data_IF_211045604620
#
_entry.id   IF_211045604620
#
_cell.length_a   1.000
_cell.length_b   1.000
_cell.length_c   1.000
_cell.angle_alpha   90.00
_cell.angle_beta   90.00
_cell.angle_gamma   90.00
#
_symmetry.space_group_name_H-M   'P 1'
#
loop_
_entity.id
_entity.type
_entity.pdbx_description
1 polymer ?
#
# COMPACT_ATOMS: atom_id res chain seq x y z
N UNK A 1 41.86 65.40 -40.85
CA UNK A 1 41.61 64.30 -39.43
C UNK A 1 41.23 62.80 -39.54
N UNK A 2 41.67 61.90 -39.81
CA UNK A 2 40.88 60.67 -39.97
C UNK A 2 41.27 59.90 -39.07
N UNK A 3 39.78 59.40 -38.30
CA UNK A 3 39.43 58.30 -37.39
C UNK A 3 39.35 57.00 -37.94
N UNK A 4 40.73 56.35 -37.35
CA UNK A 4 40.28 54.63 -38.02
C UNK A 4 39.90 54.29 -36.71
N UNK A 5 38.87 53.38 -37.15
CA UNK A 5 38.35 52.37 -36.40
C UNK A 5 39.19 51.12 -36.75
N UNK A 6 39.25 50.21 -35.62
CA UNK A 6 39.97 49.32 -35.14
C UNK A 6 38.54 47.96 -34.96
N UNK A 7 38.66 47.25 -35.59
CA UNK A 7 37.42 46.05 -35.89
C UNK A 7 38.30 45.05 -35.49
N UNK A 8 38.37 44.40 -33.88
CA UNK A 8 38.45 43.33 -33.24
C UNK A 8 37.69 41.87 -33.93
N UNK A 9 38.73 41.31 -34.47
CA UNK A 9 37.82 40.05 -34.89
C UNK A 9 38.59 39.15 -33.67
N UNK A 10 37.45 38.47 -33.22
CA UNK A 10 37.70 37.71 -31.64
C UNK A 10 37.62 35.80 -32.58
N UNK A 11 38.27 35.27 -32.81
CA UNK A 11 38.44 33.69 -33.02
C UNK A 11 36.81 33.24 -32.49
N UNK A 12 35.88 32.45 -33.26
CA UNK A 12 35.45 31.46 -32.67
C UNK A 12 35.78 30.49 -32.18
N UNK A 13 35.82 30.06 -31.15
CA UNK A 13 35.99 28.69 -30.06
C UNK A 13 34.99 28.15 -30.50
N UNK A 14 34.87 26.93 -31.58
CA UNK A 14 34.39 26.12 -32.17
C UNK A 14 35.02 24.76 -31.02
N UNK A 15 33.77 24.90 -29.48
CA UNK A 15 34.10 23.27 -28.40
C UNK A 15 33.53 22.13 -29.33
N UNK A 16 34.30 21.57 -29.87
CA UNK A 16 34.22 20.38 -30.40
C UNK A 16 33.85 19.07 -29.19
N UNK A 17 32.57 19.39 -29.24
CA UNK A 17 32.13 18.42 -27.79
C UNK A 17 32.26 17.39 -28.51
N UNK A 18 33.19 16.33 -28.45
CA UNK A 18 33.85 14.67 -28.82
C UNK A 18 32.32 13.92 -28.40
N UNK A 19 31.28 13.50 -28.45
CA UNK A 19 30.51 12.78 -28.15
C UNK A 19 31.06 11.50 -28.49
N UNK A 20 31.34 10.84 -27.13
CA UNK A 20 31.96 9.55 -27.21
C UNK A 20 31.12 8.53 -27.78
N UNK A 21 31.34 8.23 -29.16
CA UNK A 21 29.85 6.94 -29.41
C UNK A 21 30.55 5.89 -28.35
N UNK A 22 29.37 5.74 -27.48
CA UNK A 22 29.56 4.19 -26.46
C UNK A 22 29.51 3.58 -28.19
N UNK A 23 30.12 2.83 -28.07
CA UNK A 23 30.25 1.76 -29.26
C UNK A 23 30.00 0.03 -28.07
N UNK A 24 28.64 -0.01 -27.98
CA UNK A 24 28.05 -1.31 -27.19
C UNK A 24 29.23 -2.15 -27.89
N UNK A 25 29.79 -3.66 -27.21
CA UNK A 25 29.94 -4.62 -28.23
C UNK A 25 29.40 -5.29 -28.94
N UNK A 26 29.21 -5.53 -30.41
CA UNK A 26 28.44 -6.15 -31.41
C UNK A 26 27.98 -6.94 -30.24
N UNK A 27 25.98 -7.42 -30.04
CA UNK A 27 25.73 -8.22 -30.03
C UNK A 27 25.92 -9.44 -30.60
N UNK A 28 26.90 -10.18 -30.39
CA UNK A 28 27.06 -11.28 -31.76
C UNK A 28 26.43 -12.36 -30.83
N UNK A 29 24.79 -12.54 -32.21
CA UNK A 29 23.74 -13.43 -32.09
C UNK A 29 23.99 -14.61 -31.34
N UNK A 30 23.63 -14.59 -30.21
CA UNK A 30 23.57 -15.66 -29.23
C UNK A 30 22.76 -16.48 -30.32
N UNK A 31 23.17 -17.56 -30.85
CA UNK A 31 22.64 -18.91 -31.39
C UNK A 31 21.88 -19.90 -29.65
N UNK A 32 20.61 -20.20 -30.57
CA UNK A 32 20.47 -20.76 -29.11
C UNK A 32 21.03 -22.17 -28.72
N UNK A 33 22.07 -21.95 -29.14
CA UNK A 33 22.78 -23.45 -28.82
C UNK A 33 24.01 -23.39 -27.95
N UNK A 34 24.45 -22.00 -27.69
CA UNK A 34 25.75 -21.77 -26.94
C UNK A 34 25.11 -21.75 -25.30
N UNK A 35 24.56 -22.89 -24.54
CA UNK A 35 24.62 -22.91 -23.04
C UNK A 35 26.15 -22.73 -22.74
N UNK A 36 25.86 -21.64 -21.99
CA UNK A 36 26.86 -22.02 -21.13
C UNK A 36 27.85 -22.40 -20.77
N UNK A 37 28.64 -23.39 -20.53
CA UNK A 37 28.87 -24.38 -19.57
C UNK A 37 28.96 -23.89 -18.38
N UNK A 38 28.01 -24.27 -17.23
CA UNK A 38 28.22 -23.81 -15.78
C UNK A 38 29.38 -24.25 -14.97
N UNK A 39 30.10 -25.03 -15.75
CA UNK A 39 31.21 -26.07 -14.98
C UNK A 39 32.34 -25.21 -14.95
N UNK A 40 32.71 -23.98 -15.77
CA UNK A 40 34.13 -23.40 -15.47
C UNK A 40 34.59 -21.78 -14.84
N UNK A 41 33.08 -21.66 -14.47
CA UNK A 41 33.76 -20.36 -13.64
C UNK A 41 33.56 -20.31 -11.92
N UNK A 42 32.66 -21.62 -11.90
CA UNK A 42 33.13 -21.27 -10.06
C UNK A 42 32.38 -20.41 -9.25
N UNK A 43 30.81 -19.78 -10.29
CA UNK A 43 30.36 -18.30 -9.37
C UNK A 43 28.93 -18.51 -9.61
N UNK A 44 28.75 -19.24 -8.62
CA UNK A 44 26.84 -18.86 -8.61
C UNK A 44 25.90 -17.64 -8.82
N UNK A 45 25.24 -17.63 -10.03
CA UNK A 45 24.86 -16.20 -10.22
C UNK A 45 23.32 -16.84 -10.13
N UNK A 46 23.16 -17.62 -9.71
CA UNK A 46 21.39 -17.89 -9.43
C UNK A 46 20.87 -17.16 -8.03
N UNK A 47 21.34 -16.91 -7.11
CA UNK A 47 21.48 -16.65 -5.70
C UNK A 47 21.54 -15.42 -5.64
N UNK A 48 21.50 -14.50 -6.46
CA UNK A 48 21.55 -12.94 -6.29
C UNK A 48 20.84 -12.56 -6.21
N UNK A 49 20.30 -12.08 -4.25
CA UNK A 49 19.16 -11.54 -2.91
C UNK A 49 18.77 -9.88 -4.02
N UNK A 50 20.05 -9.38 -4.12
CA UNK A 50 20.19 -7.71 -4.53
C UNK A 50 20.23 -7.49 -5.59
N UNK A 51 20.07 -8.66 -6.82
CA UNK A 51 19.97 -8.02 -8.14
C UNK A 51 18.66 -8.61 -8.79
N UNK A 52 18.10 -8.59 -10.06
CA UNK A 52 16.70 -8.86 -10.92
C UNK A 52 15.56 -8.33 -9.97
N UNK A 53 14.91 -8.68 -10.88
CA UNK A 53 13.42 -8.32 -10.71
C UNK A 53 13.16 -8.29 -8.56
N UNK A 54 12.55 -7.07 -8.70
CA UNK A 54 12.56 -6.92 -6.98
C UNK A 54 11.01 -7.72 -7.17
N UNK A 55 10.80 -8.27 -6.37
CA UNK A 55 9.67 -9.12 -5.70
C UNK A 55 9.34 -9.49 -4.20
N UNK A 56 8.68 -9.02 -3.74
CA UNK A 56 8.03 -9.26 -1.69
C UNK A 56 9.27 -10.32 -1.76
N UNK A 57 9.59 -10.15 -0.66
CA UNK A 57 10.66 -11.70 -0.01
C UNK A 57 10.83 -12.56 -0.61
N UNK A 58 11.50 -11.64 -1.90
CA UNK A 58 11.99 -12.75 -3.21
C UNK A 58 11.40 -14.08 -3.91
N UNK A 59 10.19 -13.60 -3.82
CA UNK A 59 8.65 -15.04 -4.08
C UNK A 59 9.08 -14.79 -5.75
N UNK A 60 8.50 -15.68 -5.74
CA UNK A 60 8.13 -15.92 -7.63
C UNK A 60 7.41 -14.55 -8.03
N UNK A 61 7.77 -14.27 -9.28
CA UNK A 61 7.32 -13.10 -9.79
C UNK A 61 6.19 -13.74 -11.05
N UNK A 62 4.82 -13.61 -11.10
CA UNK A 62 3.90 -14.19 -11.77
C UNK A 62 3.11 -12.99 -12.67
N UNK A 63 3.27 -13.29 -13.59
CA UNK A 63 2.38 -11.96 -14.24
C UNK A 63 0.78 -12.17 -14.01
N UNK A 64 0.06 -12.18 -13.08
CA UNK A 64 -1.24 -12.31 -12.89
C UNK A 64 -1.87 -11.45 -13.64
N UNK A 65 -1.78 -10.31 -14.35
CA UNK A 65 -2.69 -9.39 -15.06
C UNK A 65 -2.34 -9.84 -16.56
N UNK A 66 -1.84 -10.93 -17.12
CA UNK A 66 -1.51 -11.48 -18.15
C UNK A 66 -2.88 -11.87 -19.22
N UNK A 67 -3.44 -11.50 -20.48
CA UNK A 67 -4.65 -11.53 -20.84
C UNK A 67 -4.98 -12.62 -21.12
N UNK A 68 -6.33 -12.74 -20.87
CA UNK A 68 -7.43 -13.98 -21.01
C UNK A 68 -6.96 -14.51 -22.14
N UNK A 69 -6.76 -16.24 -21.73
CA UNK A 69 -6.10 -17.26 -22.53
C UNK A 69 -4.77 -17.63 -22.37
N UNK A 70 -3.98 -16.79 -21.99
CA UNK A 70 -2.59 -16.74 -21.28
C UNK A 70 -2.40 -17.90 -20.34
N UNK A 71 -1.56 -18.77 -20.13
CA UNK A 71 -1.66 -20.20 -19.45
C UNK A 71 -0.97 -18.97 -18.19
N UNK A 72 -1.11 -18.92 -17.25
CA UNK A 72 -0.86 -18.01 -15.34
C UNK A 72 -0.57 -19.52 -14.64
N UNK A 73 0.45 -19.47 -13.81
CA UNK A 73 1.05 -20.46 -13.13
C UNK A 73 -0.34 -20.41 -11.81
N UNK A 74 -1.00 -21.30 -11.51
CA UNK A 74 -1.87 -21.25 -10.34
C UNK A 74 -0.97 -20.67 -8.43
N UNK A 75 -1.83 -20.00 -8.20
CA UNK A 75 -1.20 -19.52 -6.88
C UNK A 75 -2.50 -19.58 -5.58
N UNK A 76 -2.03 -19.37 -4.21
CA UNK A 76 -3.09 -19.63 -3.38
C UNK A 76 -2.96 -18.08 -2.96
N UNK A 77 -1.85 -17.29 -2.68
CA UNK A 77 -1.74 -16.12 -2.02
C UNK A 77 -0.92 -15.20 -3.38
N UNK A 78 -1.57 -14.24 -3.51
CA UNK A 78 -1.08 -12.82 -4.52
C UNK A 78 -0.45 -11.90 -3.47
N UNK A 79 1.08 -11.14 -4.00
CA UNK A 79 0.71 -9.95 -3.42
C UNK A 79 0.72 -8.98 -5.21
N UNK A 80 0.12 -7.93 -4.61
CA UNK A 80 0.04 -7.29 -5.81
C UNK A 80 -0.18 -5.63 -5.24
N UNK A 81 1.04 -4.89 -5.76
CA UNK A 81 1.06 -3.63 -5.73
C UNK A 81 -0.13 -2.50 -6.18
N UNK A 82 -0.20 -2.01 -5.68
CA UNK A 82 -1.59 -0.59 -6.23
C UNK A 82 -1.12 0.65 -5.85
N UNK A 83 -0.36 1.01 -7.02
CA UNK A 83 0.83 2.22 -6.86
C UNK A 83 -0.32 3.66 -6.91
N UNK A 84 -1.12 3.81 -5.78
CA UNK A 84 -2.15 4.86 -6.32
C UNK A 84 -1.75 6.03 -4.99
N UNK A 85 -1.80 7.10 -5.49
CA UNK A 85 -1.24 8.48 -4.63
C UNK A 85 -2.77 9.79 -5.30
N UNK A 86 -3.51 9.68 -4.14
CA UNK A 86 -4.57 10.76 -4.73
C UNK A 86 -3.79 12.24 -4.45
N UNK A 87 -3.74 13.03 -5.52
CA UNK A 87 -2.73 14.58 -5.77
C UNK A 87 -3.86 15.30 -6.13
N UNK A 88 -4.80 16.31 -4.74
CA UNK A 88 -5.30 16.97 -4.91
C UNK A 88 -4.85 18.59 -5.17
N UNK A 89 -5.02 18.47 -6.40
CA UNK A 89 -5.02 20.07 -7.44
C UNK A 89 -5.25 20.96 -6.81
N UNK A 90 -4.68 21.86 -6.00
CA UNK A 90 -5.54 23.17 -5.70
C UNK A 90 -5.67 23.86 -6.85
N UNK A 91 -7.27 24.18 -6.83
CA UNK A 91 -7.49 25.34 -8.28
C UNK A 91 -6.47 26.18 -7.78
N UNK A 92 -6.36 27.02 -9.55
CA UNK A 92 -5.50 28.14 -9.96
C UNK A 92 -6.15 29.41 -9.13
N UNK A 93 -5.09 29.94 -8.31
CA UNK A 93 -5.38 31.32 -7.44
C UNK A 93 -5.95 32.57 -8.21
N UNK A 94 -6.54 32.37 -9.17
CA UNK A 94 -7.13 33.35 -10.07
C UNK A 94 -7.89 33.61 -9.34
N UNK A 95 -9.21 33.05 -8.29
CA UNK A 95 -10.22 34.40 -7.70
C UNK A 95 -10.01 34.93 -6.24
N UNK A 96 -8.96 35.48 -6.31
CA UNK A 96 -9.20 36.53 -5.20
C UNK A 96 -9.83 37.69 -6.07
N UNK A 97 -11.00 37.78 -6.02
CA UNK A 97 -11.90 38.99 -6.31
C UNK A 97 -11.94 39.54 -4.85
N UNK A 98 -11.00 40.82 -4.98
CA UNK A 98 -10.88 42.19 -3.50
C UNK A 98 -12.45 42.20 -3.28
N UNK A 99 -12.51 41.82 -2.12
CA UNK A 99 -13.97 42.46 -1.74
C UNK A 99 -13.13 42.90 -0.08
N UNK A 100 -13.16 44.23 0.41
CA UNK A 100 -12.72 44.83 1.43
C UNK A 100 -13.90 44.66 2.59
N UNK A 101 -13.59 43.30 3.00
CA UNK A 101 -14.06 43.17 4.52
C UNK A 101 -12.78 42.45 5.01
N UNK A 102 -11.63 42.46 6.12
CA UNK A 102 -10.67 41.96 6.72
C UNK A 102 -11.89 41.18 7.77
N UNK A 103 -10.81 40.04 8.34
CA UNK A 103 -11.26 39.07 9.34
C UNK A 103 -11.94 37.73 9.76
N UNK A 104 -12.37 37.68 8.16
CA UNK A 104 -13.48 36.19 8.30
C UNK A 104 -13.01 35.25 7.06
N UNK A 105 -11.66 35.18 6.42
CA UNK A 105 -11.11 34.15 5.95
C UNK A 105 -10.35 33.66 5.77
N UNK A 106 -10.12 33.62 7.37
CA UNK A 106 -8.71 32.89 7.47
C UNK A 106 -9.37 31.61 8.50
N UNK A 107 -10.65 31.35 8.70
CA UNK A 107 -11.12 29.99 8.98
C UNK A 107 -11.47 29.28 8.18
N UNK A 108 -11.91 29.65 6.65
CA UNK A 108 -12.37 28.64 5.80
C UNK A 108 -11.16 27.97 4.84
N UNK A 109 -9.81 28.26 4.76
CA UNK A 109 -9.01 27.95 4.63
C UNK A 109 -8.16 26.84 5.09
N UNK A 110 -8.61 26.34 6.54
CA UNK A 110 -8.33 24.81 7.21
C UNK A 110 -9.00 23.63 7.07
N UNK A 111 -10.06 23.69 6.36
CA UNK A 111 -10.13 22.37 6.04
C UNK A 111 -10.59 21.97 4.14
N UNK A 112 -9.45 22.30 3.80
CA UNK A 112 -9.10 21.81 2.85
C UNK A 112 -7.88 20.60 2.91
N UNK A 113 -7.94 19.55 3.58
CA UNK A 113 -7.28 18.51 3.58
C UNK A 113 -8.22 17.60 2.70
N UNK A 114 -7.71 18.31 1.15
CA UNK A 114 -7.49 16.79 0.29
C UNK A 114 -6.16 15.90 0.76
N UNK A 115 -6.13 14.65 0.42
CA UNK A 115 -5.55 13.69 0.82
C UNK A 115 -4.04 14.15 0.95
N UNK A 116 -3.84 12.99 2.09
CA UNK A 116 -2.48 13.39 2.70
C UNK A 116 -2.06 15.01 2.32
N UNK A 117 -1.16 15.61 3.75
CA UNK A 117 -0.50 16.49 3.77
C UNK A 117 0.74 16.07 2.68
N UNK A 118 1.09 14.85 2.94
CA UNK A 118 2.60 14.72 1.88
C UNK A 118 2.13 13.56 1.30
N UNK A 119 2.08 13.43 0.06
CA UNK A 119 2.45 12.96 -1.58
C UNK A 119 3.43 12.05 -1.64
N UNK A 120 3.22 10.78 -1.56
CA UNK A 120 4.30 9.68 -1.91
C UNK A 120 3.84 8.25 -2.11
N UNK A 121 2.35 8.03 -1.48
CA UNK A 121 2.21 6.59 -0.97
C UNK A 121 2.07 6.02 -2.41
N UNK A 122 2.16 6.38 -3.48
CA UNK A 122 2.16 5.72 -4.52
C UNK A 122 3.60 4.88 -4.88
N UNK A 123 4.41 5.48 -4.26
CA UNK A 123 5.82 4.67 -4.37
C UNK A 123 5.72 3.18 -3.05
N UNK A 124 4.87 3.46 -2.23
CA UNK A 124 4.69 2.35 -1.31
C UNK A 124 4.61 1.21 -1.58
N UNK A 125 3.81 0.45 -2.51
CA UNK A 125 4.43 -0.65 -2.85
C UNK A 125 6.18 -1.27 -3.60
N UNK A 126 6.80 -0.48 -4.39
CA UNK A 126 7.67 -0.91 -4.63
C UNK A 126 9.09 -0.60 -3.02
N UNK A 127 8.50 0.02 -2.23
CA UNK A 127 9.68 0.84 -0.92
C UNK A 127 9.00 -0.79 0.06
N UNK A 128 7.58 -1.14 0.03
CA UNK A 128 7.53 -2.45 0.65
C UNK A 128 8.30 -3.28 0.31
N UNK A 129 8.81 -3.73 -1.06
CA UNK A 129 9.15 -4.61 -1.39
C UNK A 129 10.96 -5.04 -1.30
N UNK A 130 11.28 -3.66 -1.45
CA UNK A 130 12.76 -2.57 -0.90
C UNK A 130 13.10 -3.54 0.43
N UNK A 131 12.19 -2.73 1.35
CA UNK A 131 11.98 -3.53 2.81
C UNK A 131 12.44 -5.04 3.23
N UNK A 132 11.45 -5.68 2.29
CA UNK A 132 11.58 -7.33 2.02
C UNK A 132 12.95 -7.59 1.52
N UNK A 133 13.55 -7.17 0.86
CA UNK A 133 15.00 -7.72 0.25
C UNK A 133 15.72 -8.87 1.10
N UNK A 134 15.31 -8.74 2.24
CA UNK A 134 16.53 -9.94 2.96
C UNK A 134 15.53 -10.65 3.55
N UNK A 135 14.13 -11.00 3.61
CA UNK A 135 12.85 -11.74 3.97
C UNK A 135 13.54 -12.58 2.39
N UNK A 136 13.63 -14.37 1.99
CA UNK A 136 13.65 -15.15 1.49
C UNK A 136 12.90 -16.37 1.92
N UNK A 137 12.20 -17.27 1.00
CA UNK A 137 11.89 -18.97 1.20
C UNK A 137 13.03 -19.29 1.79
N UNK A 138 13.78 -19.37 1.53
CA UNK A 138 14.90 -19.59 2.30
C UNK A 138 15.70 -19.30 3.77
N UNK A 139 15.26 -18.19 4.27
CA UNK A 139 15.33 -17.82 5.31
C UNK A 139 14.58 -17.04 5.96
N UNK A 140 13.22 -17.32 6.09
CA UNK A 140 12.01 -16.37 6.50
C UNK A 140 11.43 -17.62 7.78
N UNK A 141 12.06 -18.79 8.29
CA UNK A 141 11.74 -19.39 9.63
C UNK A 141 11.76 -18.00 11.06
N UNK A 142 10.55 -18.11 11.52
CA UNK A 142 10.22 -17.24 12.21
C UNK A 142 10.32 -17.90 13.70
N UNK A 143 11.27 -17.25 14.82
CA UNK A 143 11.81 -17.67 15.45
C UNK A 143 10.13 -17.32 16.73
N UNK A 144 10.08 -16.75 16.57
CA UNK A 144 8.10 -17.03 17.31
C UNK A 144 6.87 -17.79 17.30
N UNK A 145 6.96 -17.92 16.09
CA UNK A 145 5.88 -19.17 15.50
C UNK A 145 6.77 -21.11 15.66
N UNK A 146 7.80 -20.28 15.44
CA UNK A 146 8.77 -21.68 14.93
C UNK A 146 8.34 -22.57 13.47
N UNK A 147 8.11 -21.88 12.71
CA UNK A 147 7.57 -22.12 11.33
C UNK A 147 8.26 -20.89 10.22
N UNK A 148 8.58 -21.19 9.30
CA UNK A 148 8.49 -20.74 7.85
C UNK A 148 7.17 -20.95 6.78
N UNK A 149 6.68 -19.85 6.64
CA UNK A 149 5.03 -19.97 6.01
C UNK A 149 5.46 -19.93 4.60
N UNK A 150 6.49 -19.62 4.22
CA UNK A 150 6.54 -19.58 2.47
C UNK A 150 6.85 -21.06 2.33
N UNK A 151 7.18 -21.62 2.79
CA UNK A 151 7.13 -23.38 2.56
C UNK A 151 6.25 -24.04 3.43
N UNK A 152 5.31 -23.52 3.63
CA UNK A 152 3.76 -23.99 4.10
C UNK A 152 3.49 -24.48 2.73
N UNK A 153 1.55 -25.47 3.13
CA UNK A 153 0.45 -25.62 1.90
C UNK A 153 1.07 -24.77 0.91
N UNK A 154 0.77 -23.14 0.76
CA UNK A 154 0.06 -21.93 0.09
C UNK A 154 1.47 -21.40 -0.88
N UNK A 155 0.78 -21.94 -2.18
CA UNK A 155 1.56 -21.60 -3.24
C UNK A 155 1.53 -19.83 -2.91
N UNK A 156 2.63 -19.20 -2.86
CA UNK A 156 2.57 -17.82 -2.72
C UNK A 156 3.33 -16.70 -4.14
N UNK A 157 3.00 -16.10 -4.68
CA UNK A 157 3.50 -15.30 -5.72
C UNK A 157 3.47 -13.68 -5.46
N UNK A 158 4.53 -12.75 -6.33
CA UNK A 158 4.45 -11.58 -6.38
C UNK A 158 3.87 -11.36 -7.38
N UNK A 159 2.86 -10.43 -8.34
CA UNK A 159 1.89 -10.07 -9.22
C UNK A 159 2.65 -9.05 -9.84
N UNK A 160 3.68 -7.93 -8.84
CA UNK A 160 3.69 -6.99 -9.68
C UNK A 160 2.77 -6.28 -9.08
N UNK A 161 2.81 -4.58 -9.73
CA UNK A 161 1.90 -3.53 -9.80
C UNK A 161 0.86 -3.69 -10.55
N UNK A 162 -0.08 -3.29 -10.42
CA UNK A 162 -1.38 -3.02 -10.99
C UNK A 162 -0.91 -1.50 -12.23
N UNK A 163 -1.18 -1.72 -13.28
CA UNK A 163 -1.28 -0.90 -14.29
C UNK A 163 -1.99 0.57 -14.09
N UNK A 164 -2.25 1.01 -13.64
CA UNK A 164 -2.62 2.71 -12.98
C UNK A 164 -2.01 3.46 -13.90
N UNK A 165 -3.10 4.77 -14.32
CA UNK A 165 -2.96 5.58 -14.85
C UNK A 165 -2.78 6.84 -13.66
N UNK A 166 -1.59 7.51 -13.72
CA UNK A 166 -1.04 8.94 -13.21
C UNK A 166 -2.31 9.95 -13.41
N UNK A 167 -2.89 10.43 -14.64
CA UNK A 167 -3.12 11.33 -15.30
C UNK A 167 -4.82 11.52 -15.05
N UNK A 168 -5.47 10.37 -14.55
CA UNK A 168 -6.92 10.48 -13.96
C UNK A 168 -6.74 9.24 -13.07
N UNK A 169 -7.45 10.16 -11.30
CA UNK A 169 -7.86 8.80 -10.50
C UNK A 169 -9.05 8.04 -10.78
N UNK A 170 -9.60 8.53 -11.45
CA UNK A 170 -11.41 7.92 -11.52
C UNK A 170 -10.58 7.00 -12.72
N UNK A 171 -10.43 6.89 -13.81
CA UNK A 171 -9.37 5.87 -14.37
C UNK A 171 -8.86 4.53 -13.91
N UNK A 172 -7.64 5.51 -12.73
CA UNK A 172 -6.76 4.39 -12.13
C UNK A 172 -7.64 3.98 -11.09
N UNK A 173 -8.86 3.99 -10.47
CA UNK A 173 -9.08 3.79 -9.14
C UNK A 173 -10.35 2.19 -10.31
N UNK A 174 -10.66 2.47 -11.28
CA UNK A 174 -11.42 1.76 -12.42
C UNK A 174 -10.44 0.35 -12.80
N UNK A 175 -9.02 0.70 -13.28
CA UNK A 175 -7.96 0.00 -13.39
C UNK A 175 -7.95 -0.94 -11.99
N UNK A 176 -7.58 -0.59 -10.99
CA UNK A 176 -7.17 -1.12 -9.69
C UNK A 176 -8.40 -2.25 -9.64
N UNK A 177 -10.00 -1.84 -9.52
CA UNK A 177 -10.88 -2.13 -9.80
C UNK A 177 -10.89 -3.63 -10.48
N UNK A 178 -10.51 -3.40 -11.98
CA UNK A 178 -10.48 -4.36 -13.25
C UNK A 178 -8.73 -5.38 -12.42
N UNK A 179 -8.16 -4.67 -11.70
CA UNK A 179 -6.69 -5.34 -11.67
C UNK A 179 -7.20 -6.75 -10.56
N UNK A 180 -8.00 -6.34 -9.15
CA UNK A 180 -8.46 -6.67 -8.32
C UNK A 180 -9.11 -8.18 -9.05
N UNK A 181 -10.37 -7.94 -9.96
CA UNK A 181 -10.96 -8.47 -10.45
C UNK A 181 -10.29 -10.03 -11.21
N UNK A 182 -9.55 -9.90 -11.84
CA UNK A 182 -8.35 -10.54 -12.59
C UNK A 182 -7.31 -11.44 -11.51
N UNK A 183 -6.40 -10.81 -10.64
CA UNK A 183 -6.32 -11.70 -9.87
C UNK A 183 -7.22 -12.57 -9.09
N UNK A 184 -7.81 -12.41 -8.35
CA UNK A 184 -8.90 -12.79 -8.07
C UNK A 184 -9.60 -14.26 -8.84
N UNK A 185 -9.83 -14.32 -9.77
CA UNK A 185 -10.63 -14.95 -10.66
C UNK A 185 -9.26 -16.26 -11.58
N UNK A 186 -8.19 -16.24 -10.87
CA UNK A 186 -7.35 -16.95 -11.14
C UNK A 186 -7.51 -17.99 -10.71
N UNK A 187 -6.99 -19.33 -10.72
CA UNK A 187 -6.94 -20.66 -10.24
C UNK A 187 -5.91 -20.71 -9.14
N UNK A 188 -6.38 -21.39 -8.12
CA UNK A 188 -6.00 -21.62 -7.35
C UNK A 188 -4.72 -23.12 -7.30
N UNK A 189 -3.74 -23.10 -6.37
CA UNK A 189 -3.21 -24.62 -6.40
C UNK A 189 -3.42 -25.11 -5.93
N UNK A 190 -3.87 -24.90 -4.76
CA UNK A 190 -4.89 -25.72 -3.89
C UNK A 190 -6.18 -26.07 -4.19
N UNK A 191 -6.67 -27.47 -4.28
CA UNK A 191 -8.05 -28.30 -4.95
C UNK A 191 -9.26 -27.67 -3.90
N UNK A 192 -8.78 -27.54 -2.55
CA UNK A 192 -9.79 -26.66 -1.64
C UNK A 192 -10.17 -25.38 -1.33
N UNK A 193 -9.85 -24.86 -2.72
CA UNK A 193 -10.03 -23.38 -2.56
C UNK A 193 -10.21 -22.35 -4.06
N UNK A 194 -11.66 -22.14 -3.97
CA UNK A 194 -12.04 -21.78 -4.79
C UNK A 194 -11.08 -20.37 -5.48
N UNK A 195 -10.29 -19.25 -5.09
CA UNK A 195 -10.19 -18.42 -5.55
C UNK A 195 -8.97 -18.08 -4.53
N UNK A 196 -8.04 -17.40 -5.05
CA UNK A 196 -6.65 -16.91 -4.68
C UNK A 196 -7.02 -15.83 -3.36
N UNK A 197 -6.32 -15.87 -2.21
CA UNK A 197 -6.54 -14.48 -0.91
C UNK A 197 -5.44 -13.63 -1.82
N UNK A 198 -5.97 -12.49 -1.49
CA UNK A 198 -4.84 -11.28 -2.18
C UNK A 198 -4.15 -10.32 -0.87
N UNK A 199 -2.85 -10.24 -0.46
CA UNK A 199 -2.49 -9.05 0.03
C UNK A 199 -1.77 -7.58 -0.65
N UNK A 200 -2.38 -6.93 -0.47
CA UNK A 200 -2.49 -5.64 -1.46
C UNK A 200 -1.48 -4.91 -1.05
N UNK A 201 -0.26 -4.63 -1.65
CA UNK A 201 0.54 -3.14 -1.06
C UNK A 201 0.14 -2.02 -1.56
N UNK A 202 -0.67 -1.27 -0.74
CA UNK A 202 -0.83 -0.18 -1.16
C UNK A 202 -0.40 0.82 -1.81
N UNK A 203 -1.13 1.76 -2.11
CA UNK A 203 -0.42 3.09 -2.09
C UNK A 203 -1.33 4.19 -1.29
N UNK A 204 -2.01 4.77 -1.49
CA UNK A 204 -2.96 5.63 -0.42
C UNK A 204 -4.72 4.83 0.07
N UNK A 205 -5.15 5.20 1.00
CA UNK A 205 -6.12 4.23 1.66
C UNK A 205 -7.18 3.80 0.64
N UNK A 206 -7.18 4.98 -0.46
CA UNK A 206 -8.71 4.53 -1.22
C UNK A 206 -8.19 3.44 -1.87
N UNK A 207 -7.01 2.72 -1.86
CA UNK A 207 -6.99 1.21 -2.42
C UNK A 207 -7.62 0.26 -1.86
N UNK A 208 -7.90 0.51 -1.03
CA UNK A 208 -8.85 -0.84 0.14
C UNK A 208 -10.17 -1.25 -0.51
N UNK A 209 -10.81 0.33 -1.13
CA UNK A 209 -12.30 -0.34 -1.50
C UNK A 209 -12.22 -0.89 -2.61
N UNK A 210 -11.30 -0.86 -3.68
CA UNK A 210 -11.52 -1.57 -4.86
C UNK A 210 -10.84 -2.83 -4.16
N UNK A 211 -10.02 -3.46 -3.26
CA UNK A 211 -9.57 -4.85 -2.54
C UNK A 211 -10.85 -5.46 -1.89
N UNK A 212 -11.74 -4.69 -0.79
CA UNK A 212 -12.66 -4.66 -0.61
C UNK A 212 -14.12 -5.41 -1.68
N UNK A 213 -14.45 -4.54 -3.09
CA UNK A 213 -14.89 -4.92 -3.47
C UNK A 213 -14.53 -6.57 -4.47
N UNK A 214 -13.53 -6.57 -4.57
CA UNK A 214 -12.96 -7.46 -4.98
C UNK A 214 -13.29 -8.59 -3.97
N UNK A 215 -12.98 -8.61 -2.97
CA UNK A 215 -12.99 -9.82 -1.44
C UNK A 215 -14.37 -9.95 -1.35
N UNK A 216 -15.43 -8.75 -1.55
CA UNK A 216 -17.06 -8.72 -1.47
C UNK A 216 -17.66 -9.94 -2.72
N UNK A 217 -16.76 -9.93 -3.89
CA UNK A 217 -17.72 -10.66 -4.95
C UNK A 217 -17.02 -12.01 -4.74
N UNK A 218 -15.87 -12.60 -3.90
CA UNK A 218 -15.93 -14.03 -3.89
C UNK A 218 -16.22 -14.55 -2.53
N UNK A 219 -16.31 -13.36 -1.54
CA UNK A 219 -16.41 -13.82 -0.16
C UNK A 219 -17.48 -13.61 0.87
N UNK A 220 -18.36 -12.42 -0.24
CA UNK A 220 -19.59 -11.62 0.67
C UNK A 220 -19.10 -10.70 1.66
N UNK A 221 -20.02 -10.26 2.48
CA UNK A 221 -19.19 -8.76 3.31
C UNK A 221 -18.84 -9.63 4.33
N UNK A 222 -17.75 -8.59 4.75
CA UNK A 222 -16.57 -9.48 5.61
C UNK A 222 -16.61 -8.01 7.02
N UNK A 223 -15.73 -9.06 7.56
CA UNK A 223 -15.44 -8.21 8.92
C UNK A 223 -13.97 -7.12 8.68
N UNK A 224 -14.00 -5.94 8.97
CA UNK A 224 -12.79 -4.84 8.29
C UNK A 224 -12.36 -5.25 10.13
N UNK A 225 -10.98 -5.87 10.28
CA UNK A 225 -9.86 -4.94 11.20
C UNK A 225 -8.81 -3.98 10.71
N UNK A 226 -9.21 -2.85 10.90
CA UNK A 226 -8.44 -1.46 10.79
C UNK A 226 -7.82 -1.09 11.69
N UNK A 227 -6.51 -1.19 11.52
CA UNK A 227 -5.14 -0.89 11.88
C UNK A 227 -4.91 0.70 11.61
N UNK A 228 -5.17 2.14 12.10
CA UNK A 228 -4.99 3.19 11.58
C UNK A 228 -4.81 4.03 13.03
N UNK A 229 -4.43 5.33 12.85
CA UNK A 229 -4.95 6.72 13.80
C UNK A 229 -6.07 7.42 12.89
N UNK A 230 -6.53 7.02 12.42
CA UNK A 230 -7.86 7.77 11.49
C UNK A 230 -9.11 6.66 11.47
N UNK A 231 -9.98 7.63 11.24
CA UNK A 231 -11.34 7.02 11.52
C UNK A 231 -11.87 5.95 10.21
N UNK A 232 -11.51 6.68 9.00
CA UNK A 232 -11.86 6.96 8.03
C UNK A 232 -13.06 6.43 7.23
N UNK A 233 -13.96 6.43 8.18
CA UNK A 233 -15.19 6.68 7.99
C UNK A 233 -15.81 8.06 7.67
N UNK A 234 -15.22 9.14 7.38
CA UNK A 234 -16.18 9.95 7.20
C UNK A 234 -16.85 9.84 5.94
N UNK A 235 -18.35 10.50 6.45
CA UNK A 235 -19.11 11.57 5.32
C UNK A 235 -18.31 11.74 4.48
N UNK A 236 -18.57 11.93 3.10
CA UNK A 236 -18.47 12.20 1.83
C UNK A 236 -18.65 13.83 1.98
N UNK A 237 -20.23 13.79 2.47
CA UNK A 237 -20.18 15.35 2.74
C UNK A 237 -19.31 16.49 3.47
N UNK A 238 -18.59 15.57 4.48
CA UNK A 238 -18.03 16.23 5.76
C UNK A 238 -15.93 16.37 4.89
N UNK A 239 -15.90 15.37 4.22
CA UNK A 239 -14.68 14.85 3.92
C UNK A 239 -14.64 14.84 1.90
N UNK A 240 -14.05 16.35 1.15
CA UNK A 240 -14.14 16.23 0.02
C UNK A 240 -15.41 17.04 -0.50
N UNK A 241 -16.47 17.02 0.31
CA UNK A 241 -17.90 17.31 -0.06
C UNK A 241 -17.73 18.63 -0.91
N UNK A 242 -18.92 18.41 -1.65
CA UNK A 242 -19.59 19.49 -2.72
C UNK A 242 -18.31 19.82 -4.14
N UNK A 243 -17.26 19.40 -4.17
CA UNK A 243 -15.93 19.61 -5.10
C UNK A 243 -16.52 18.85 -6.49
N UNK A 244 -16.86 17.72 -6.33
CA UNK A 244 -17.18 16.77 -7.22
C UNK A 244 -17.90 15.20 -6.78
N UNK A 245 -18.71 14.86 -7.62
CA UNK A 245 -18.26 12.95 -7.11
C UNK A 245 -17.24 12.61 -7.02
N UNK A 246 -16.26 12.96 -7.54
CA UNK A 246 -15.55 11.97 -7.16
C UNK A 246 -14.60 12.46 -6.01
N UNK A 247 -14.37 13.77 -6.08
CA UNK A 247 -13.84 14.14 -4.50
C UNK A 247 -14.15 13.34 -3.35
N UNK A 248 -15.08 13.22 -3.27
CA UNK A 248 -16.33 12.71 -2.08
C UNK A 248 -15.39 10.43 -1.54
N UNK A 249 -14.41 10.33 -2.91
CA UNK A 249 -13.92 8.90 -3.03
C UNK A 249 -12.66 9.50 -2.73
N UNK A 250 -11.82 9.14 -1.17
CA UNK A 250 -10.67 9.50 -0.72
C UNK A 250 -10.52 8.59 0.32
N UNK A 251 -9.27 8.39 1.02
CA UNK A 251 -8.76 7.88 1.92
C UNK A 251 -9.66 7.95 2.85
N UNK A 252 -9.94 8.99 3.60
CA UNK A 252 -10.63 9.22 4.71
C UNK A 252 -12.49 9.01 4.95
N UNK A 253 -12.66 8.57 3.57
CA UNK A 253 -14.12 8.30 2.96
C UNK A 253 -14.20 6.36 2.38
N UNK A 254 -13.54 6.13 2.48
CA UNK A 254 -13.35 4.40 1.67
C UNK A 254 -14.50 3.78 2.52
N UNK A 255 -14.11 3.36 3.83
CA UNK A 255 -14.94 2.73 4.69
C UNK A 255 -16.31 3.07 4.92
N UNK A 256 -16.64 4.44 4.95
CA UNK A 256 -17.97 4.72 4.55
C UNK A 256 -18.76 4.28 3.66
N UNK A 257 -18.07 4.66 2.15
CA UNK A 257 -18.43 3.63 1.24
C UNK A 257 -18.34 2.86 0.86
N UNK A 258 -17.67 1.70 1.54
CA UNK A 258 -17.65 0.36 1.78
C UNK A 258 -18.67 -0.08 2.23
N UNK A 259 -19.10 0.77 3.64
CA UNK A 259 -20.52 0.44 4.44
C UNK A 259 -21.88 0.70 3.23
N UNK A 260 -22.10 1.93 2.43
CA UNK A 260 -22.92 2.20 1.62
C UNK A 260 -23.16 1.10 0.28
N UNK A 261 -21.72 0.53 0.16
CA UNK A 261 -22.13 -0.52 -0.56
C UNK A 261 -22.24 -2.06 -0.73
N UNK A 262 -22.33 -1.96 1.22
CA UNK A 262 -22.92 -3.33 1.34
C UNK A 262 -21.82 -4.39 1.44
N UNK A 263 -20.37 -4.02 1.30
CA UNK A 263 -18.99 -4.75 1.23
C UNK A 263 -18.66 -5.17 2.80
N UNK A 264 -19.10 -4.71 4.00
CA UNK A 264 -17.90 -4.87 5.22
C UNK A 264 -19.81 -4.80 5.96
N UNK A 265 -19.12 -5.62 7.59
CA UNK A 265 -20.25 -5.96 7.98
C UNK A 265 -20.29 -5.23 9.50
N UNK A 266 -21.60 -4.71 10.01
CA UNK A 266 -21.56 -4.18 11.53
C UNK A 266 -20.31 -4.69 12.70
N UNK A 267 -19.78 -5.41 12.10
CA UNK A 267 -18.68 -6.14 13.48
C UNK A 267 -17.09 -5.57 13.10
N UNK A 268 -17.18 -4.73 12.49
CA UNK A 268 -15.91 -4.35 12.00
C UNK A 268 -15.16 -3.32 13.39
N UNK A 269 -13.95 -3.33 13.15
CA UNK A 269 -13.10 -2.47 14.85
C UNK A 269 -12.13 -1.81 13.95
N UNK A 270 -11.70 -0.47 14.55
CA UNK A 270 -10.51 0.24 14.62
C UNK A 270 -9.85 -0.44 15.86
N UNK A 271 -7.98 -0.08 15.24
CA UNK A 271 -7.13 -0.04 16.20
C UNK A 271 -6.52 0.81 16.21
N UNK A 272 -5.96 1.75 17.39
CA UNK A 272 -4.57 2.90 17.48
C UNK A 272 -5.30 4.08 16.77
N UNK A 273 -6.69 4.44 16.82
CA UNK A 273 -7.24 5.97 16.65
C UNK A 273 -6.48 6.88 17.75
N UNK A 274 -6.02 8.17 17.35
CA UNK A 274 -5.81 9.14 18.56
C UNK A 274 -5.98 10.31 17.35
N UNK A 275 -5.94 10.36 16.17
CA UNK A 275 -5.82 11.55 14.98
C UNK A 275 -7.78 12.60 15.92
N UNK A 276 -7.50 13.63 15.71
CA UNK A 276 -7.61 15.00 15.95
C UNK A 276 -9.61 14.44 14.66
N UNK A 277 -10.60 14.36 15.67
CA UNK A 277 -11.87 14.32 14.55
C UNK A 277 -12.71 16.14 14.36
N UNK A 278 -13.05 16.37 13.14
CA UNK A 278 -13.38 17.37 12.69
C UNK A 278 -14.91 17.72 13.56
N UNK A 279 -16.06 16.76 13.22
CA UNK A 279 -17.18 17.02 13.96
C UNK A 279 -17.23 15.83 15.03
N UNK A 280 -16.31 15.49 16.42
CA UNK A 280 -16.83 14.52 17.56
C UNK A 280 -17.67 13.80 17.35
N UNK A 281 -19.01 14.23 17.69
CA UNK A 281 -20.24 14.01 18.01
C UNK A 281 -21.05 13.10 16.63
N UNK A 282 -20.29 13.83 15.47
CA UNK A 282 -21.15 13.35 14.35
C UNK A 282 -20.16 12.33 13.74
N UNK A 283 -18.98 12.65 13.39
CA UNK A 283 -18.12 11.50 12.88
C UNK A 283 -18.40 10.10 13.73
N UNK A 284 -18.48 9.95 15.16
CA UNK A 284 -18.44 8.79 16.10
C UNK A 284 -19.77 8.25 16.02
N UNK A 285 -20.77 9.04 15.77
CA UNK A 285 -22.13 8.19 15.38
C UNK A 285 -22.41 7.55 13.61
N UNK A 286 -21.33 8.44 12.67
CA UNK A 286 -21.34 7.71 11.39
C UNK A 286 -20.76 6.60 11.51
N UNK A 287 -19.37 6.20 12.64
CA UNK A 287 -18.37 5.43 12.34
C UNK A 287 -19.18 4.14 13.16
N UNK A 288 -19.74 4.59 14.13
CA UNK A 288 -20.86 3.46 14.36
C UNK A 288 -21.87 2.97 13.47
N UNK A 289 -22.64 4.11 12.97
CA UNK A 289 -23.42 3.60 12.10
C UNK A 289 -22.91 2.58 10.74
N UNK A 290 -21.71 2.40 10.08
CA UNK A 290 -20.63 2.14 9.33
C UNK A 290 -19.75 0.65 10.08
N UNK A 291 -20.65 0.66 11.36
CA UNK A 291 -20.51 -0.77 11.82
C UNK A 291 -19.36 -0.99 12.77
N UNK A 292 -19.03 -0.38 12.92
CA UNK A 292 -17.37 0.11 13.81
C UNK A 292 -17.17 0.20 15.14
N UNK A 293 -16.18 -0.19 16.55
CA UNK A 293 -15.87 -0.52 17.44
C UNK A 293 -14.10 0.29 17.23
N UNK A 294 -14.10 0.85 17.88
CA UNK A 294 -13.09 1.89 18.60
C UNK A 294 -11.77 0.91 19.49
N UNK A 295 -10.64 0.98 19.23
CA UNK A 295 -9.61 0.64 20.26
C UNK A 295 -8.65 1.90 20.10
N UNK A 296 -8.82 2.48 21.11
CA UNK A 296 -7.37 3.96 20.94
C UNK A 296 -6.12 3.18 21.29
N UNK A 297 -5.57 3.95 20.67
CA UNK A 297 -3.79 3.83 20.83
C UNK A 297 -3.51 3.81 22.23
N UNK A 298 -4.01 4.58 23.20
CA UNK A 298 -3.52 4.23 24.45
C UNK A 298 -3.78 3.18 25.08
N UNK A 299 -5.24 2.69 24.93
CA UNK A 299 -5.93 1.69 25.54
C UNK A 299 -4.77 0.48 25.37
N UNK A 300 -3.86 0.70 24.61
CA UNK A 300 -2.64 -0.80 24.82
C UNK A 300 -2.00 -0.58 25.85
N UNK A 301 -1.86 0.84 26.63
CA UNK A 301 -1.41 0.80 28.16
C UNK A 301 -1.73 0.37 29.26
N UNK A 302 -3.46 0.64 28.68
CA UNK A 302 -4.23 -0.22 29.75
C UNK A 302 -4.95 -1.60 29.76
N UNK A 303 -5.02 -2.70 29.06
CA UNK A 303 -5.20 -3.66 28.98
C UNK A 303 -3.97 -4.49 28.20
N UNK A 304 -2.94 -4.12 27.84
CA UNK A 304 -1.60 -4.94 27.68
C UNK A 304 -2.03 -5.09 26.23
N UNK A 305 -1.21 -5.65 25.12
CA UNK A 305 -1.45 -6.76 23.88
C UNK A 305 -2.70 -7.73 23.94
N UNK A 306 -1.95 -8.51 24.92
CA UNK A 306 -3.42 -9.14 24.91
C UNK A 306 -4.87 -9.05 25.12
N UNK A 307 -4.87 -7.82 25.86
CA UNK A 307 -6.23 -7.53 25.91
C UNK A 307 -7.01 -6.64 24.77
N UNK A 308 -5.96 -6.08 24.17
CA UNK A 308 -6.18 -5.92 22.53
C UNK A 308 -7.08 -7.36 21.59
N UNK A 309 -5.94 -7.81 21.66
CA UNK A 309 -5.86 -8.93 20.75
C UNK A 309 -7.48 -9.79 21.21
N UNK A 310 -7.78 -9.55 22.53
CA UNK A 310 -8.42 -10.36 22.98
C UNK A 310 -10.16 -9.53 22.18
N UNK A 311 -10.14 -8.00 22.16
CA UNK A 311 -11.20 -7.47 21.91
C UNK A 311 -11.10 -7.64 20.49
N UNK A 312 -10.27 -7.19 19.44
CA UNK A 312 -10.23 -7.49 18.18
C UNK A 312 -11.08 -8.86 18.21
N UNK A 313 -10.60 -9.92 18.40
CA UNK A 313 -10.86 -10.96 18.14
C UNK A 313 -12.55 -11.74 18.75
N UNK A 314 -13.39 -10.93 19.98
CA UNK A 314 -14.15 -11.12 20.30
C UNK A 314 -15.17 -10.18 19.06
N UNK A 315 -14.53 -9.14 18.65
CA UNK A 315 -15.41 -8.28 17.87
C UNK A 315 -15.48 -8.82 16.84
N UNK A 316 -14.81 -9.50 15.84
CA UNK A 316 -14.71 -10.30 14.56
C UNK A 316 -15.34 -11.54 14.30
N UNK A 317 -15.71 -12.58 15.46
CA UNK A 317 -15.30 -13.96 15.71
C UNK A 317 -16.11 -14.57 14.99
N UNK A 318 -15.90 -15.20 14.12
CA UNK A 318 -17.11 -16.32 13.22
C UNK A 318 -16.93 -15.51 11.88
N UNK A 319 -16.58 -14.49 11.46
CA UNK A 319 -17.11 -13.88 10.29
C UNK A 319 -15.53 -13.78 9.18
N UNK A 320 -15.60 -13.92 8.27
CA UNK A 320 -14.22 -13.65 7.35
C UNK A 320 -14.25 -12.09 7.42
N UNK A 321 -12.18 -12.48 7.53
CA UNK A 321 -12.08 -10.54 8.06
C UNK A 321 -11.16 -10.28 6.60
N UNK A 322 -11.39 -9.12 6.62
CA UNK A 322 -10.20 -8.22 5.99
C UNK A 322 -9.30 -7.69 7.33
N UNK A 323 -8.03 -7.31 6.86
CA UNK A 323 -7.24 -6.66 7.69
C UNK A 323 -6.57 -5.25 6.89
N UNK A 324 -6.97 -4.54 6.87
CA UNK A 324 -6.32 -3.02 6.55
C UNK A 324 -5.47 -2.61 7.32
N UNK A 325 -4.06 -2.12 7.39
CA UNK A 325 -3.18 -1.85 7.60
C UNK A 325 -2.93 -0.58 7.48
N UNK A 326 -3.05 0.57 7.85
CA UNK A 326 -2.77 1.75 7.83
C UNK A 326 -1.43 1.75 8.24
N UNK A 327 -0.10 2.09 7.73
CA UNK A 327 1.17 2.69 8.46
C UNK A 327 0.89 3.27 9.74
N UNK A 328 0.37 4.48 9.76
CA UNK A 328 0.18 5.48 10.64
C UNK A 328 -0.17 5.21 11.84
N UNK A 329 -0.70 3.41 11.69
CA UNK A 329 -0.86 3.49 13.24
C UNK A 329 0.31 2.83 14.37
N UNK A 330 1.70 3.30 13.64
CA UNK A 330 2.58 3.51 14.30
C UNK A 330 2.74 5.04 14.39
N UNK A 331 3.67 4.92 16.21
CA UNK A 331 4.20 6.42 16.01
C UNK A 331 5.39 6.61 15.04
N UNK A 332 5.65 7.86 14.61
CA UNK A 332 6.47 8.50 13.57
C UNK A 332 7.81 8.30 14.37
N UNK A 333 8.36 8.13 15.34
CA UNK A 333 9.30 7.40 15.66
C UNK A 333 9.75 6.36 15.16
N UNK A 334 9.02 5.36 14.68
CA UNK A 334 8.85 4.20 14.27
C UNK A 334 8.84 3.96 12.82
N UNK A 335 7.47 4.70 12.21
CA UNK A 335 7.14 4.76 10.89
C UNK A 335 7.12 6.47 10.31
N UNK A 336 8.12 7.10 10.08
CA UNK A 336 7.56 8.49 9.90
C UNK A 336 7.45 8.63 8.58
N UNK A 337 7.52 7.53 7.48
CA UNK A 337 7.05 7.81 5.94
C UNK A 337 6.26 7.29 5.69
N UNK A 338 5.02 8.39 5.86
CA UNK A 338 3.50 8.25 5.79
C UNK A 338 3.14 9.47 5.73
N UNK A 339 2.00 9.76 5.44
CA UNK A 339 1.19 11.06 4.91
C UNK A 339 0.64 11.47 6.15
N UNK A 340 0.02 11.28 6.62
CA UNK A 340 -0.73 11.99 7.99
C UNK A 340 -0.49 11.08 9.00
N UNK A 341 0.85 11.44 9.55
CA UNK A 341 1.83 11.03 10.71
C UNK A 341 1.11 11.57 12.01
N UNK A 342 0.65 10.63 13.24
CA UNK A 342 0.28 11.04 14.12
C UNK A 342 0.63 10.65 15.42
N UNK A 343 1.14 11.89 16.27
CA UNK A 343 1.89 11.22 17.68
C UNK A 343 1.64 10.15 18.41
N UNK A 344 2.16 9.47 19.31
CA UNK A 344 1.81 8.43 20.69
C UNK A 344 0.67 7.49 19.84
N UNK A 345 1.30 6.91 18.64
CA UNK A 345 1.27 5.89 18.43
C UNK A 345 1.89 4.25 19.07
N UNK A 346 1.65 3.40 18.04
CA UNK A 346 2.05 1.81 18.80
C UNK A 346 3.69 1.86 18.08
N UNK A 347 4.50 1.25 18.73
CA UNK A 347 5.52 0.99 18.09
C UNK A 347 5.58 -0.23 17.49
N UNK A 348 6.55 -0.52 16.21
CA UNK A 348 6.38 -1.94 15.29
C UNK A 348 5.86 -2.93 16.19
N UNK A 349 6.81 -3.37 17.32
CA UNK A 349 6.63 -4.24 18.26
C UNK A 349 5.58 -4.55 18.88
N UNK A 350 4.78 -3.35 19.08
CA UNK A 350 3.30 -4.00 19.49
C UNK A 350 2.23 -4.00 18.55
N UNK A 351 2.19 -3.43 17.55
CA UNK A 351 1.79 -4.49 16.26
C UNK A 351 1.67 -5.45 15.77
N UNK A 352 2.99 -5.28 15.21
CA UNK A 352 3.43 -7.53 15.30
C UNK A 352 3.22 -8.16 16.36
N UNK A 353 3.16 -8.11 17.65
CA UNK A 353 2.76 -9.07 18.78
C UNK A 353 1.38 -8.57 18.62
N UNK A 354 0.34 -7.73 18.23
CA UNK A 354 -1.19 -7.66 17.95
C UNK A 354 -1.54 -8.36 16.83
N UNK A 355 -0.99 -8.61 15.67
CA UNK A 355 -0.94 -9.09 14.37
C UNK A 355 -0.80 -10.98 14.73
N UNK A 356 0.23 -11.38 15.55
CA UNK A 356 0.55 -13.05 15.55
C UNK A 356 -0.24 -12.81 16.84
N UNK A 357 -1.05 -12.46 17.17
CA UNK A 357 -2.03 -12.70 18.41
C UNK A 357 -3.20 -13.00 17.56
N UNK A 358 -3.33 -12.73 16.35
CA UNK A 358 -5.02 -13.00 15.69
C UNK A 358 -4.72 -14.44 15.17
N UNK A 359 -3.81 -14.92 15.00
CA UNK A 359 -3.91 -16.09 14.50
C UNK A 359 -5.14 -17.56 15.14
N UNK A 360 -5.64 -18.06 13.98
CA UNK A 360 -6.58 -18.75 13.57
C UNK A 360 -8.12 -17.87 13.27
N UNK A 361 -7.51 -17.02 13.07
CA UNK A 361 -9.38 -15.84 12.07
C UNK A 361 -9.10 -16.03 10.78
N UNK A 362 -10.08 -16.03 10.12
CA UNK A 362 -10.36 -16.39 8.55
C UNK A 362 -10.14 -15.62 7.89
N UNK A 363 -8.81 -15.20 7.57
CA UNK A 363 -8.27 -13.82 7.30
C UNK A 363 -8.36 -14.38 5.64
N UNK A 364 -9.11 -13.21 4.90
CA UNK A 364 -8.94 -13.76 3.47
C UNK A 364 -8.84 -12.68 2.55
N UNK A 365 -8.47 -11.71 2.67
CA UNK A 365 -7.73 -10.16 2.21
C UNK A 365 -7.27 -9.53 3.38
N UNK A 366 -6.29 -8.70 2.83
CA UNK A 366 -5.17 -7.56 3.95
C UNK A 366 -4.17 -6.75 3.04
N UNK A 367 -4.52 -5.43 3.57
CA UNK A 367 -3.46 -4.24 2.91
C UNK A 367 -2.37 -3.71 3.87
N UNK A 368 -1.65 -3.18 3.33
CA UNK A 368 -0.73 -2.28 4.03
C UNK A 368 -0.31 -1.37 3.23
N UNK A 369 -0.82 -0.14 3.99
CA UNK A 369 -1.03 1.80 3.16
C UNK A 369 -0.23 2.34 3.69
N UNK A 370 -0.41 3.70 3.17
CA UNK A 370 0.17 5.08 3.05
C UNK A 370 1.21 5.27 3.32
N UNK A 371 2.25 4.27 2.99
CA UNK A 371 3.64 4.40 2.88
C UNK A 371 4.23 5.06 1.74
N UNK A 372 4.89 6.02 2.31
CA UNK A 372 5.65 7.44 1.76
C UNK A 372 6.97 7.39 1.52
N UNK A 373 7.66 6.24 0.77
CA UNK A 373 9.08 6.06 1.14
C UNK A 373 9.97 6.81 1.11
N UNK A 374 9.52 7.96 -0.06
CA UNK A 374 10.67 9.46 0.43
C UNK A 374 10.17 10.19 1.69
N UNK A 375 9.78 10.24 2.74
CA UNK A 375 10.03 11.05 3.77
C UNK A 375 10.58 9.71 4.67
N UNK A 376 10.86 8.73 4.17
CA UNK A 376 11.62 7.21 5.06
C UNK A 376 13.49 8.34 5.82
N UNK A 377 13.51 7.30 6.69
CA UNK A 377 14.75 7.81 7.40
C UNK A 377 16.15 7.23 6.74
N UNK A 378 17.30 7.63 6.78
CA UNK A 378 18.56 6.52 6.24
C UNK A 378 18.64 4.95 6.48
N UNK A 379 17.56 4.95 7.67
CA UNK A 379 17.63 3.39 7.97
C UNK A 379 16.37 2.56 7.51
N UNK A 380 15.49 3.11 6.47
CA UNK A 380 14.25 2.83 6.08
C UNK A 380 14.07 2.45 6.97
N UNK A 381 13.50 2.78 8.24
CA UNK A 381 12.40 1.89 9.75
C UNK A 381 11.04 1.65 8.89
N UNK A 382 10.38 2.78 7.99
CA UNK A 382 8.97 2.69 7.74
C UNK A 382 8.97 1.42 6.55
N UNK A 383 9.94 1.33 5.82
CA UNK A 383 9.22 0.45 4.93
C UNK A 383 10.06 -1.48 5.41
N UNK A 384 10.94 -1.34 6.30
CA UNK A 384 11.33 -2.16 6.89
C UNK A 384 9.97 -2.81 7.65
N UNK A 385 9.42 -1.50 8.56
CA UNK A 385 7.93 -1.99 8.97
C UNK A 385 6.99 -2.97 8.37
N UNK A 386 7.09 -1.90 7.24
CA UNK A 386 5.86 -2.07 6.73
C UNK A 386 6.18 -4.00 6.44
N UNK A 387 7.33 -4.41 5.47
CA UNK A 387 7.17 -5.57 5.12
C UNK A 387 7.39 -6.46 6.18
N UNK A 388 7.77 -6.30 7.40
CA UNK A 388 7.74 -7.16 8.74
C UNK A 388 5.92 -7.45 8.79
N UNK A 389 5.01 -6.04 8.53
CA UNK A 389 3.79 -6.60 8.81
C UNK A 389 3.24 -7.17 7.69
N UNK A 390 3.48 -6.93 6.09
CA UNK A 390 3.14 -7.68 5.12
C UNK A 390 3.03 -9.30 5.58
N UNK A 391 4.23 -9.86 6.31
CA UNK A 391 5.05 -10.93 6.81
C UNK A 391 3.68 -11.57 7.35
N UNK A 392 3.86 -10.68 8.61
CA UNK A 392 2.71 -11.10 9.36
C UNK A 392 1.37 -11.37 8.48
N UNK A 393 1.08 -10.56 7.78
CA UNK A 393 -0.49 -10.83 7.28
C UNK A 393 -0.65 -12.03 6.36
N UNK A 394 0.56 -12.20 5.81
CA UNK A 394 0.59 -13.86 4.87
C UNK A 394 1.01 -14.77 5.83
N UNK A 395 1.27 -14.75 6.77
CA UNK A 395 1.22 -15.48 8.36
C UNK A 395 -0.22 -15.77 8.43
N UNK A 396 -0.86 -15.07 8.55
CA UNK A 396 -1.85 -15.27 9.14
C UNK A 396 -3.30 -15.83 8.48
N UNK A 397 -2.63 -15.42 6.77
CA UNK A 397 -3.60 -16.02 5.06
C UNK A 397 -3.00 -17.59 5.71
N UNK A 398 -2.16 -18.23 5.80
CA UNK A 398 -1.40 -19.48 5.76
C UNK A 398 -1.78 -20.16 6.83
N UNK A 399 -2.43 -19.47 8.10
CA UNK A 399 -2.79 -19.99 9.00
C UNK A 399 -4.74 -19.94 9.44
N UNK A 400 -5.10 -19.63 8.71
CA UNK A 400 -6.82 -19.17 8.69
C UNK A 400 -6.78 -20.83 8.65
N UNK A 401 -8.36 -21.28 8.96
CA UNK A 401 -9.47 -22.10 9.09
C UNK A 401 -9.37 -22.46 7.61
N UNK A 402 -9.06 -23.85 7.21
CA UNK A 402 -9.68 -24.25 5.52
C UNK A 402 -11.38 -23.91 5.83
#
# INVERSE_FOLDING_TARGET
>A
MALRSFIFLLPSLRLFTSARDITFPPVSGYSSQQIIPQQNLGIDVTQAKFAGLMTYANLPYVHCLAPEGQDVVPFDIAILGAPFDTVSREPPVDSILSDSVGCTILEKFNNRQGVTARPGARFGPSGIRQGSSRISPAMAWSIYTGENVFVDWAKIVDCGDAPLTFLDNSAALKQLDKAHEIVSARPTNSSDRATPKIVTLGGDHTTTLSALRSTHRHWGPVSVIHFDSHLDTWDPDVLGGGISHYAGVNHGTFLHIAHEEGLIRNTSIHAGIRAPMARPKGDLRNDVRCGFEIVKAREIDQFGIAGVIARLKSRVARTKIYISVDIDVLDPAFAPATGTAEVGGWTTRELLSVLDGLEGLDVIGADVVEVAPIYDNPGETTVLAAAEVVHSLITLMVKSPS
#
